data_IF_885560376781
#
_entry.id   IF_885560376781
#
_cell.length_a   1.000
_cell.length_b   1.000
_cell.length_c   1.000
_cell.angle_alpha   90.00
_cell.angle_beta   90.00
_cell.angle_gamma   90.00
#
_symmetry.space_group_name_H-M   'P 1'
#
loop_
_entity.id
_entity.type
_entity.pdbx_description
1 polymer ?
#
# COMPACT_ATOMS: atom_id res chain seq x y z
N UNK A 1 5.96 -20.94 6.56
CA UNK A 1 5.20 -19.67 7.60
C UNK A 1 6.04 -18.71 7.80
N UNK A 2 5.54 -17.44 7.90
CA UNK A 2 6.00 -15.99 8.16
C UNK A 2 6.04 -16.22 9.62
N UNK A 3 7.68 -16.18 10.03
CA UNK A 3 7.82 -15.80 11.79
C UNK A 3 8.12 -14.25 11.90
N UNK A 4 7.94 -13.30 11.62
CA UNK A 4 8.70 -11.65 11.46
C UNK A 4 9.84 -11.91 10.76
N UNK A 5 10.70 -10.72 10.53
CA UNK A 5 11.50 -10.22 9.66
C UNK A 5 12.71 -10.44 10.76
N UNK A 6 13.56 -10.61 9.67
CA UNK A 6 14.95 -10.85 11.11
C UNK A 6 15.63 -8.84 11.18
N UNK A 7 15.84 -8.34 12.32
CA UNK A 7 17.23 -7.13 12.15
C UNK A 7 17.47 -7.15 11.12
N UNK A 8 18.57 -7.95 10.80
CA UNK A 8 19.42 -7.73 9.46
C UNK A 8 19.00 -7.21 7.90
N UNK A 9 17.69 -7.53 7.98
CA UNK A 9 17.18 -6.71 7.15
C UNK A 9 16.45 -5.50 6.82
N UNK A 10 16.46 -4.85 8.03
CA UNK A 10 16.37 -3.14 8.10
C UNK A 10 18.14 -2.64 7.62
N UNK A 11 19.06 -3.06 8.42
CA UNK A 11 20.27 -3.35 8.19
C UNK A 11 20.55 -3.24 6.88
N UNK A 12 20.30 -4.60 5.78
CA UNK A 12 20.50 -4.75 4.73
C UNK A 12 20.03 -3.43 3.74
N UNK A 13 18.50 -2.66 4.36
CA UNK A 13 18.10 -1.87 3.66
C UNK A 13 18.82 -0.38 3.81
N UNK A 14 19.60 -0.60 4.93
CA UNK A 14 20.35 0.74 5.23
C UNK A 14 21.66 0.17 4.54
N UNK A 15 22.74 -0.41 4.23
CA UNK A 15 23.31 -0.53 3.44
C UNK A 15 23.30 -0.53 2.26
N UNK A 16 22.54 -0.66 1.59
CA UNK A 16 22.16 -0.68 -0.06
C UNK A 16 21.89 1.03 -0.37
N UNK A 17 21.24 1.48 0.69
CA UNK A 17 20.79 2.81 0.79
C UNK A 17 22.01 3.65 1.14
N UNK A 18 23.10 3.27 1.40
CA UNK A 18 24.49 3.98 1.80
C UNK A 18 25.62 3.54 0.45
N UNK A 19 25.34 2.13 0.10
CA UNK A 19 26.42 1.87 -0.67
C UNK A 19 25.30 1.26 -2.28
N UNK A 20 25.01 2.29 -2.73
CA UNK A 20 24.18 1.99 -3.92
C UNK A 20 24.83 1.33 -5.27
N UNK A 21 25.56 0.46 -5.06
CA UNK A 21 26.22 -0.04 -6.42
C UNK A 21 26.24 -1.17 -6.33
N UNK A 22 26.13 -2.16 -7.61
CA UNK A 22 26.63 -3.37 -8.49
C UNK A 22 27.62 -4.35 -7.53
N UNK A 23 28.62 -3.96 -7.49
CA UNK A 23 29.61 -4.27 -6.23
C UNK A 23 29.16 -4.90 -5.00
N UNK A 24 28.83 -3.86 -4.46
CA UNK A 24 28.09 -4.21 -3.20
C UNK A 24 26.87 -5.38 -2.70
N UNK A 25 25.99 -4.62 -3.76
CA UNK A 25 25.25 -5.66 -3.99
C UNK A 25 25.30 -7.45 -4.54
N UNK A 26 26.44 -7.63 -5.36
CA UNK A 26 26.42 -8.97 -5.33
C UNK A 26 27.26 -9.44 -4.53
N UNK A 27 27.82 -8.68 -3.38
CA UNK A 27 28.80 -9.33 -1.93
C UNK A 27 27.57 -9.19 -0.84
N UNK A 28 26.45 -8.63 -0.45
CA UNK A 28 24.93 -8.87 0.01
C UNK A 28 23.99 -9.58 -0.74
N UNK A 29 24.06 -10.30 -1.74
CA UNK A 29 23.18 -10.66 -2.41
C UNK A 29 22.45 -11.52 -1.70
N UNK A 30 23.08 -13.00 -0.88
CA UNK A 30 22.84 -13.59 -0.31
C UNK A 30 22.03 -13.40 0.83
N UNK A 31 21.76 -12.23 1.76
CA UNK A 31 21.69 -11.61 2.65
C UNK A 31 19.99 -10.74 2.27
N UNK A 32 20.29 -10.16 1.25
CA UNK A 32 18.84 -10.09 0.36
C UNK A 32 18.04 -10.65 0.50
N UNK A 33 18.48 -12.12 -0.36
CA UNK A 33 17.12 -13.35 -0.57
C UNK A 33 17.64 -13.85 0.69
N UNK A 34 18.19 -14.30 1.95
CA UNK A 34 17.50 -14.81 3.16
C UNK A 34 16.78 -13.53 3.84
N UNK A 35 17.21 -13.00 4.33
CA UNK A 35 16.32 -11.88 5.33
C UNK A 35 15.55 -11.15 4.64
N UNK A 36 15.91 -10.59 3.45
CA UNK A 36 14.28 -9.61 3.38
C UNK A 36 13.44 -10.20 2.18
N UNK A 37 13.87 -11.04 0.99
CA UNK A 37 13.15 -10.93 0.03
C UNK A 37 12.61 -12.68 0.19
N UNK A 38 12.90 -13.82 0.67
CA UNK A 38 12.07 -14.47 1.57
C UNK A 38 11.23 -14.50 2.24
N UNK A 39 11.41 -13.44 3.38
CA UNK A 39 10.12 -13.19 4.46
C UNK A 39 9.44 -12.04 3.62
N UNK A 40 9.54 -11.24 2.88
CA UNK A 40 8.66 -10.82 2.72
C UNK A 40 7.84 -11.75 1.43
N UNK A 41 8.26 -12.30 0.48
CA UNK A 41 7.30 -13.59 0.06
C UNK A 41 6.51 -14.44 0.55
N UNK A 42 7.05 -14.71 2.17
CA UNK A 42 6.33 -15.56 2.83
C UNK A 42 4.74 -14.95 3.65
N UNK A 43 5.45 -13.78 3.83
CA UNK A 43 3.97 -12.96 4.19
C UNK A 43 3.25 -12.34 3.04
N UNK A 44 3.26 -12.25 2.18
CA UNK A 44 2.49 -12.26 0.80
C UNK A 44 2.05 -12.89 0.81
N UNK A 45 2.43 -14.41 0.78
CA UNK A 45 1.68 -15.86 -0.21
C UNK A 45 0.63 -15.87 0.85
N UNK A 46 1.15 -15.41 2.48
CA UNK A 46 0.21 -16.30 3.71
C UNK A 46 -0.96 -15.15 3.48
N UNK A 47 -0.85 -13.93 3.28
CA UNK A 47 -1.72 -12.93 3.73
C UNK A 47 -2.57 -12.79 1.93
N UNK A 48 -1.95 -13.24 1.49
CA UNK A 48 -2.83 -13.31 -0.14
C UNK A 48 -3.75 -14.29 -0.27
N UNK A 49 -3.18 -15.46 0.84
CA UNK A 49 -4.51 -16.73 1.08
C UNK A 49 -5.28 -16.61 1.41
N UNK A 50 -4.97 -15.89 2.86
CA UNK A 50 -6.40 -15.74 4.37
C UNK A 50 -7.29 -14.41 3.36
N UNK A 51 -6.88 -13.40 2.72
CA UNK A 51 -7.10 -12.23 2.01
C UNK A 51 -8.04 -12.13 0.71
N UNK A 52 -7.56 -13.28 0.10
CA UNK A 52 -7.90 -13.12 -2.09
C UNK A 52 -9.21 -13.54 -1.56
N UNK A 53 -9.94 -14.21 -0.65
CA UNK A 53 -11.34 -14.75 -1.01
C UNK A 53 -12.96 -13.89 -0.23
N UNK A 54 -12.13 -12.65 0.41
CA UNK A 54 -12.62 -11.99 0.72
C UNK A 54 -12.59 -10.65 0.01
N UNK A 55 -11.67 -10.51 -1.08
CA UNK A 55 -11.46 -9.07 -1.88
C UNK A 55 -12.98 -8.99 -3.04
N UNK A 56 -13.61 -10.39 -3.22
CA UNK A 56 -14.59 -10.17 -4.50
C UNK A 56 -14.45 -10.24 -5.72
N UNK A 57 -13.44 -9.45 -6.13
CA UNK A 57 -12.44 -9.35 -7.99
C UNK A 57 -11.47 -9.75 -8.24
N UNK A 58 -11.27 -9.79 -9.30
CA UNK A 58 -10.14 -10.98 -9.75
C UNK A 58 -8.75 -9.58 -9.32
N UNK A 59 -7.86 -10.36 -8.25
CA UNK A 59 -6.66 -9.84 -7.26
C UNK A 59 -5.35 -10.31 -7.96
N UNK A 60 -4.55 -9.75 -7.93
CA UNK A 60 -2.82 -11.20 -7.82
C UNK A 60 -2.24 -10.48 -6.91
N UNK A 61 -1.24 -10.72 -6.51
CA UNK A 61 -0.01 -10.25 -5.44
C UNK A 61 0.97 -10.35 -6.52
N UNK A 62 1.40 -8.99 -6.04
CA UNK A 62 3.12 -8.60 -6.55
C UNK A 62 4.52 -8.53 -5.48
N UNK A 63 4.63 -8.86 -5.37
CA UNK A 63 6.15 -8.35 -5.03
C UNK A 63 7.42 -7.77 -5.35
N UNK A 64 8.09 -6.71 -5.22
CA UNK A 64 8.79 -5.59 -6.00
C UNK A 64 10.14 -6.15 -5.82
N UNK A 65 10.76 -5.92 -6.63
CA UNK A 65 12.01 -5.99 -6.83
C UNK A 65 13.02 -5.00 -6.53
N UNK A 66 14.10 -5.72 -5.63
CA UNK A 66 15.01 -4.50 -5.21
C UNK A 66 16.00 -3.77 -6.60
N UNK A 67 16.21 -4.30 -7.70
CA UNK A 67 16.47 -3.82 -8.93
C UNK A 67 15.68 -2.52 -9.36
N UNK A 68 15.97 -1.53 -9.66
CA UNK A 68 15.46 -0.82 -10.22
C UNK A 68 15.03 -0.93 -12.08
N UNK A 69 14.19 -0.35 -12.58
CA UNK A 69 13.97 -0.75 -13.99
C UNK A 69 14.61 0.42 -14.67
N UNK A 70 15.82 -0.38 -15.24
CA UNK A 70 17.05 0.46 -16.41
C UNK A 70 16.35 1.10 -17.42
N UNK A 71 14.76 0.62 -18.03
CA UNK A 71 14.61 1.80 -18.94
C UNK A 71 14.12 2.65 -18.22
N UNK A 72 14.10 3.28 -17.17
CA UNK A 72 14.30 4.91 -16.96
C UNK A 72 15.31 5.07 -15.95
N UNK A 73 15.71 6.84 -16.42
CA UNK A 73 17.04 6.99 -15.58
C UNK A 73 16.68 7.10 -14.15
N UNK A 74 17.71 6.40 -13.23
CA UNK A 74 17.71 6.51 -12.30
C UNK A 74 19.36 6.35 -11.54
N UNK A 75 19.32 7.54 -9.96
CA UNK A 75 20.59 7.90 -10.18
C UNK A 75 21.47 6.62 -9.51
N UNK A 76 20.25 6.04 -9.01
CA UNK A 76 21.03 4.78 -7.52
C UNK A 76 20.37 3.61 -8.62
N UNK A 77 20.47 2.12 -9.17
CA UNK A 77 20.37 1.45 -9.47
C UNK A 77 19.30 0.80 -8.38
N UNK A 78 19.09 -0.33 -7.13
CA UNK A 78 18.58 0.15 -6.44
C UNK A 78 17.70 0.03 -5.63
N UNK A 79 16.34 -0.12 -4.73
CA UNK A 79 16.00 0.52 -4.13
C UNK A 79 16.31 0.32 -2.64
N UNK A 80 16.11 1.32 -1.81
CA UNK A 80 16.18 1.25 -0.21
C UNK A 80 15.14 1.02 0.52
N UNK A 81 14.29 0.41 -0.39
CA UNK A 81 12.42 0.03 0.34
C UNK A 81 12.02 -1.08 -0.36
N UNK A 82 10.84 -2.06 0.27
CA UNK A 82 10.90 -3.48 -0.31
C UNK A 82 10.01 -3.27 0.00
N UNK A 83 8.65 -4.04 -1.09
CA UNK A 83 7.47 -3.99 -0.85
C UNK A 83 6.28 -5.18 -1.85
N UNK A 84 5.51 -5.39 -0.85
CA UNK A 84 4.24 -5.90 -1.81
C UNK A 84 2.85 -5.45 -2.11
N UNK A 85 1.71 -5.67 -3.18
CA UNK A 85 0.86 -4.89 -3.37
C UNK A 85 -0.34 -6.26 -3.66
N UNK A 86 -1.33 -6.00 -3.19
CA UNK A 86 -2.05 -6.64 -3.95
C UNK A 86 -3.10 -5.90 -4.87
N UNK A 87 -3.38 -5.85 -5.94
CA UNK A 87 -3.70 -5.15 -6.98
C UNK A 87 -4.78 -5.82 -7.56
N UNK A 88 -5.35 -4.95 -8.47
CA UNK A 88 -6.79 -6.10 -9.84
C UNK A 88 -5.72 -5.78 -10.52
N UNK A 89 -6.09 -7.12 -11.82
CA UNK A 89 -5.22 -7.72 -13.24
C UNK A 89 -5.25 -6.79 -14.05
N UNK A 90 -6.41 -5.67 -14.16
CA UNK A 90 -6.39 -5.06 -15.46
C UNK A 90 -4.82 -3.77 -15.63
N UNK A 91 -4.35 -3.66 -16.91
CA UNK A 91 -3.33 -3.13 -17.64
C UNK A 91 -2.55 -1.83 -16.82
N UNK A 92 -3.88 -0.89 -16.32
CA UNK A 92 -3.38 0.78 -15.66
C UNK A 92 -4.17 0.01 -14.59
N UNK A 93 -3.73 -1.00 -13.55
CA UNK A 93 -3.87 -1.00 -11.94
C UNK A 93 -3.59 0.19 -11.23
N UNK A 94 -3.11 1.16 -11.14
CA UNK A 94 -2.19 2.22 -10.73
C UNK A 94 -3.15 2.85 -10.26
N UNK A 95 -4.28 3.07 -11.26
CA UNK A 95 -4.97 4.14 -11.15
C UNK A 95 -6.95 3.33 -10.01
N UNK A 96 -6.22 2.46 -9.71
CA UNK A 96 -7.12 1.50 -8.83
C UNK A 96 -6.65 1.61 -7.14
N UNK A 97 -7.85 0.98 -6.45
CA UNK A 97 -7.00 1.23 -5.08
C UNK A 97 -6.21 -0.46 -5.47
N UNK A 98 -4.93 -0.43 -4.20
CA UNK A 98 -4.26 -2.11 -3.92
C UNK A 98 -4.08 -1.66 -2.81
N UNK A 99 -4.16 -2.68 -2.03
CA UNK A 99 -3.36 -3.36 -0.74
C UNK A 99 -1.71 -3.34 -0.81
N UNK A 100 -0.89 -2.90 0.09
CA UNK A 100 0.59 -2.59 0.14
C UNK A 100 0.73 -2.97 1.39
N UNK A 101 2.37 -3.98 1.75
CA UNK A 101 2.78 -3.36 2.78
C UNK A 101 4.37 -3.41 2.02
N UNK A 102 4.82 -2.18 2.76
CA UNK A 102 6.48 -1.72 2.67
C UNK A 102 7.27 -1.79 4.35
N UNK A 103 8.45 -2.37 3.88
CA UNK A 103 9.42 -2.02 4.42
C UNK A 103 10.79 -1.30 3.17
N UNK A 104 11.12 -0.10 4.22
CA UNK A 104 11.95 0.89 4.16
C UNK A 104 13.13 0.86 5.29
N UNK A 105 14.06 1.39 5.28
CA UNK A 105 15.63 1.76 6.20
C UNK A 105 14.82 2.32 7.02
N UNK A 106 14.09 3.35 7.25
CA UNK A 106 13.24 4.42 8.62
C UNK A 106 12.34 3.29 9.47
N UNK A 107 11.87 2.74 8.44
CA UNK A 107 10.32 1.84 9.43
C UNK A 107 10.04 1.34 8.22
N UNK A 108 8.36 0.78 8.41
CA UNK A 108 7.37 -0.15 7.72
C UNK A 108 6.00 0.73 7.90
N UNK A 109 5.25 0.44 6.73
CA UNK A 109 3.92 0.47 7.16
C UNK A 109 3.19 -0.19 5.73
N UNK A 110 1.82 -0.08 6.06
CA UNK A 110 0.94 -0.99 5.02
C UNK A 110 -0.40 0.09 5.23
N UNK A 111 -1.06 -0.76 4.27
CA UNK A 111 -2.51 -0.04 3.66
C UNK A 111 -3.37 0.12 2.57
N UNK A 112 -3.86 0.24 2.02
CA UNK A 112 -4.71 0.50 0.65
C UNK A 112 -4.31 2.22 0.26
N UNK A 113 -4.29 1.93 -1.40
CA UNK A 113 -4.31 3.55 -2.26
C UNK A 113 -4.24 2.89 -3.32
N UNK A 114 -4.70 4.18 -4.26
CA UNK A 114 -4.04 4.44 -5.23
C UNK A 114 -2.55 4.90 -5.66
N UNK A 115 -1.71 3.98 -6.80
CA UNK A 115 -0.53 4.32 -6.85
C UNK A 115 -0.31 6.10 -7.89
N UNK A 116 -1.10 5.77 -8.48
CA UNK A 116 -1.20 6.65 -9.41
C UNK A 116 -2.34 7.57 -10.03
N UNK A 117 -3.33 7.69 -9.24
CA UNK A 117 -4.80 8.58 -9.58
C UNK A 117 -5.18 9.26 -10.79
N UNK A 118 -5.65 8.77 -11.60
CA UNK A 118 -5.97 9.63 -12.83
C UNK A 118 -7.36 10.43 -12.58
N UNK A 119 -7.09 12.22 -12.99
CA UNK A 119 -8.27 12.65 -12.69
C UNK A 119 -9.46 12.25 -13.54
N UNK A 120 -9.72 11.27 -14.05
CA UNK A 120 -10.94 10.62 -14.90
C UNK A 120 -11.21 9.44 -13.09
N UNK A 121 -10.27 8.85 -12.78
CA UNK A 121 -10.79 7.65 -11.57
C UNK A 121 -11.30 8.55 -10.70
N UNK A 122 -10.60 9.61 -9.89
CA UNK A 122 -11.05 10.57 -8.98
C UNK A 122 -12.29 11.59 -9.55
N UNK A 123 -12.68 11.35 -10.63
CA UNK A 123 -14.28 12.37 -10.82
C UNK A 123 -15.27 10.94 -11.00
N UNK A 124 -14.78 9.62 -11.43
CA UNK A 124 -16.09 8.69 -11.18
C UNK A 124 -15.62 8.37 -9.45
N UNK A 125 -15.26 8.39 -9.04
CA UNK A 125 -15.17 8.38 -7.54
C UNK A 125 -15.95 9.86 -6.87
N UNK A 126 -16.13 10.51 -7.49
CA UNK A 126 -16.66 11.70 -6.81
C UNK A 126 -18.52 11.67 -7.55
N UNK A 127 -18.48 11.43 -8.41
CA UNK A 127 -20.10 10.78 -9.12
C UNK A 127 -20.16 9.86 -8.29
N UNK A 128 -19.57 9.00 -7.34
CA UNK A 128 -20.42 7.63 -7.16
C UNK A 128 -20.79 8.52 -5.75
N UNK A 129 -19.88 9.26 -4.96
CA UNK A 129 -20.12 9.85 -3.94
C UNK A 129 -20.89 10.73 -4.39
N UNK A 130 -21.42 11.71 -4.68
CA UNK A 130 -22.75 12.25 -5.42
C UNK A 130 -23.60 11.87 -5.63
N UNK A 131 -23.95 10.70 -5.96
CA UNK A 131 -24.85 9.34 -6.18
C UNK A 131 -25.75 8.71 -5.09
N UNK A 132 -24.58 8.46 -4.09
CA UNK A 132 -24.79 7.73 -3.23
C UNK A 132 -24.23 8.33 -1.60
N UNK A 133 -24.17 9.60 -1.27
CA UNK A 133 -23.53 10.10 -0.12
C UNK A 133 -23.66 9.56 0.90
N UNK A 134 -24.70 9.22 1.55
CA UNK A 134 -25.02 7.84 2.50
C UNK A 134 -24.30 6.70 2.92
N UNK A 135 -24.34 6.18 2.10
CA UNK A 135 -23.55 4.92 2.00
C UNK A 135 -21.66 5.73 2.21
N UNK A 136 -21.69 6.48 1.37
CA UNK A 136 -20.07 6.74 2.06
C UNK A 136 -19.78 7.23 3.08
N UNK A 137 -20.76 8.19 3.62
CA UNK A 137 -20.71 8.51 4.63
C UNK A 137 -20.43 8.07 5.82
N UNK A 138 -21.32 6.94 5.78
CA UNK A 138 -21.35 5.77 6.68
C UNK A 138 -19.80 4.81 6.63
N UNK A 139 -18.98 4.79 5.24
CA UNK A 139 -18.20 4.13 5.80
C UNK A 139 -16.77 5.01 6.15
N UNK A 140 -16.74 6.41 5.75
CA UNK A 140 -15.98 7.71 6.11
C UNK A 140 -16.17 7.59 7.73
N UNK A 141 -17.28 7.90 8.33
CA UNK A 141 -17.48 7.56 9.95
C UNK A 141 -16.81 6.24 10.43
N UNK A 142 -16.96 4.71 9.82
CA UNK A 142 -16.54 3.35 10.38
C UNK A 142 -14.44 4.39 10.43
N UNK A 143 -14.01 4.42 9.18
CA UNK A 143 -13.15 4.80 8.70
C UNK A 143 -12.51 5.98 10.36
N UNK A 144 -13.04 6.81 10.45
CA UNK A 144 -12.73 7.61 11.25
C UNK A 144 -12.73 7.20 13.08
N UNK A 145 -13.74 6.28 12.99
CA UNK A 145 -13.73 5.64 14.15
C UNK A 145 -12.21 5.17 15.05
N UNK A 146 -11.53 4.22 13.55
CA UNK A 146 -10.29 3.90 14.13
C UNK A 146 -9.32 4.66 14.29
N UNK A 147 -7.79 4.31 14.54
CA UNK A 147 -6.96 5.51 14.93
C UNK A 147 -5.42 4.97 14.53
N UNK A 148 -5.45 3.74 13.92
CA UNK A 148 -4.33 3.45 13.04
C UNK A 148 -4.12 3.96 11.54
N UNK A 149 -4.78 3.93 10.70
CA UNK A 149 -4.72 4.46 9.68
C UNK A 149 -4.64 6.17 9.36
N UNK A 150 -4.00 6.67 8.54
CA UNK A 150 -4.39 8.11 7.93
C UNK A 150 -4.82 8.54 6.59
N UNK A 151 -5.53 9.03 6.57
CA UNK A 151 -5.75 9.93 5.03
C UNK A 151 -5.07 10.90 4.46
N UNK A 152 -4.31 10.12 3.39
CA UNK A 152 -3.40 10.66 2.94
C UNK A 152 -3.65 10.91 1.38
N UNK A 153 -3.03 12.15 0.53
CA UNK A 153 -2.86 12.09 -1.00
C UNK A 153 -3.27 13.71 -0.67
N UNK A 154 -2.30 14.40 -2.11
CA UNK A 154 -2.50 15.93 -2.51
C UNK A 154 -4.26 16.53 -2.95
N UNK A 155 -4.02 17.52 -2.54
CA UNK A 155 -5.38 17.95 -2.61
C UNK A 155 -5.41 19.17 -3.79
N UNK A 156 -6.50 19.27 -4.57
CA UNK A 156 -6.48 19.70 -5.37
C UNK A 156 -6.22 21.46 -5.41
N UNK A 157 -5.62 22.29 -5.97
CA UNK A 157 -5.87 23.89 -5.20
C UNK A 157 -6.80 24.73 -5.35
N UNK A 158 -7.77 23.79 -6.24
CA UNK A 158 -9.31 24.53 -6.18
C UNK A 158 -10.26 23.24 -6.12
N UNK A 159 -11.28 23.41 -4.84
CA UNK A 159 -12.06 22.56 -4.38
C UNK A 159 -13.18 21.74 -5.91
N UNK A 160 -13.19 20.35 -5.77
CA UNK A 160 -13.63 20.31 -7.13
C UNK A 160 -15.41 20.12 -7.06
N UNK A 161 -16.06 20.64 -5.57
CA UNK A 161 -17.30 20.78 -4.86
C UNK A 161 -17.44 20.87 -3.91
N UNK A 162 -18.83 21.70 -3.10
CA UNK A 162 -19.21 21.32 -1.77
C UNK A 162 -20.11 20.74 -1.26
N UNK A 163 -19.71 19.98 -0.44
CA UNK A 163 -19.70 18.34 0.29
C UNK A 163 -19.62 18.49 1.53
N UNK A 164 -20.43 17.78 2.19
CA UNK A 164 -20.39 17.94 3.65
C UNK A 164 -18.89 17.54 4.42
N UNK A 165 -18.63 18.48 5.58
CA UNK A 165 -17.52 18.46 6.02
C UNK A 165 -16.77 17.25 6.23
N UNK A 166 -17.37 16.68 6.73
CA UNK A 166 -17.17 14.64 6.65
C UNK A 166 -16.22 14.71 5.76
N UNK A 167 -17.08 14.62 4.36
CA UNK A 167 -16.66 14.01 3.36
C UNK A 167 -15.71 14.98 2.62
N UNK A 168 -15.51 16.09 2.78
CA UNK A 168 -14.38 17.15 2.45
C UNK A 168 -13.02 16.46 2.03
N UNK A 169 -12.81 15.78 3.11
CA UNK A 169 -11.07 15.18 2.60
C UNK A 169 -10.78 14.43 1.74
N UNK A 170 -12.07 13.47 1.47
CA UNK A 170 -11.71 12.27 0.82
C UNK A 170 -12.30 13.15 -1.16
N UNK A 171 -13.25 13.63 -0.95
CA UNK A 171 -13.59 14.30 -2.38
C UNK A 171 -13.20 15.23 -3.16
N UNK A 172 -11.97 16.45 -2.03
CA UNK A 172 -11.24 16.92 -2.93
C UNK A 172 -9.89 17.18 -2.83
N UNK A 173 -9.69 15.42 -2.55
CA UNK A 173 -7.95 15.14 -2.86
C UNK A 173 -8.05 14.55 -4.37
N UNK A 174 -6.33 14.70 -5.05
CA UNK A 174 -6.02 14.25 -6.15
C UNK A 174 -5.86 12.64 -6.12
N UNK A 175 -5.44 12.27 -5.03
CA UNK A 175 -5.29 10.56 -4.80
C UNK A 175 -5.97 10.58 -3.23
N UNK A 176 -6.10 9.04 -3.14
CA UNK A 176 -6.64 8.37 -1.76
C UNK A 176 -5.19 7.09 -1.27
N UNK A 177 -4.71 7.66 -0.46
CA UNK A 177 -4.43 6.86 0.31
C UNK A 177 -4.33 6.90 2.07
N UNK A 178 -4.41 5.51 2.22
CA UNK A 178 -5.08 4.72 4.00
C UNK A 178 -3.31 4.39 4.14
N UNK A 179 -2.99 5.14 4.80
CA UNK A 179 -1.56 4.41 5.56
C UNK A 179 -1.28 4.12 6.87
N UNK A 180 -1.19 3.35 7.62
CA UNK A 180 -0.71 3.63 9.03
C UNK A 180 1.01 3.05 8.92
N UNK A 181 1.51 3.83 9.44
CA UNK A 181 3.24 3.82 8.88
C UNK A 181 3.65 3.92 10.82
N UNK A 182 4.97 3.08 10.77
CA UNK A 182 5.47 2.70 11.76
C UNK A 182 7.38 2.92 11.84
N UNK A 183 7.85 3.55 12.95
CA UNK A 183 9.13 3.29 12.99
C UNK A 183 9.59 1.97 13.53
N UNK A 184 10.96 1.50 13.41
CA UNK A 184 11.02 0.17 14.26
C UNK A 184 11.12 -0.25 15.51
N UNK A 185 10.99 1.48 16.10
CA UNK A 185 10.52 1.47 17.64
C UNK A 185 9.18 0.37 17.95
N UNK A 186 8.43 -0.11 16.85
CA UNK A 186 7.23 -0.81 17.14
C UNK A 186 8.13 -1.85 16.24
N UNK A 187 7.98 -2.87 17.14
CA UNK A 187 8.92 -4.24 17.14
C UNK A 187 7.86 -5.04 16.70
N UNK A 188 6.57 -5.25 16.13
CA UNK A 188 5.67 -6.14 15.98
C UNK A 188 6.44 -6.67 14.41
N UNK A 189 7.12 -5.80 13.57
CA UNK A 189 7.43 -6.44 12.48
C UNK A 189 8.86 -7.50 12.42
N UNK A 190 9.02 -7.63 13.28
CA UNK A 190 10.10 -8.88 13.80
C UNK A 190 9.44 -9.99 14.19
N UNK A 191 8.10 -10.14 14.32
CA UNK A 191 7.21 -11.04 14.95
C UNK A 191 6.50 -11.38 14.08
N UNK A 192 5.56 -12.88 14.06
CA UNK A 192 4.71 -13.83 13.50
C UNK A 192 3.87 -13.15 14.00
N UNK A 193 3.47 -11.82 14.76
CA UNK A 193 2.35 -10.92 14.60
C UNK A 193 1.61 -9.67 14.00
N UNK A 194 3.00 -9.63 13.00
CA UNK A 194 2.73 -8.92 12.04
C UNK A 194 1.54 -9.11 10.71
N UNK A 195 1.86 -10.42 10.50
CA UNK A 195 0.98 -11.24 10.23
C UNK A 195 -0.79 -10.54 10.07
N UNK A 196 -1.40 -11.63 10.86
CA UNK A 196 -2.12 -10.85 11.47
C UNK A 196 -2.78 -9.63 11.73
N UNK A 197 -2.42 -8.50 11.85
CA UNK A 197 -1.95 -7.25 12.36
C UNK A 197 -2.03 -6.74 10.64
N UNK A 198 -1.49 -7.05 9.80
CA UNK A 198 -2.27 -6.87 8.24
C UNK A 198 -3.41 -6.95 8.35
N UNK A 199 -3.68 -8.67 8.37
CA UNK A 199 -4.92 -8.72 7.30
C UNK A 199 -6.01 -8.27 8.21
N UNK A 200 -6.09 -7.70 9.81
CA UNK A 200 -7.12 -7.39 10.31
C UNK A 200 -7.20 -5.77 9.65
N UNK A 201 -5.92 -5.12 9.25
CA UNK A 201 -6.30 -3.80 8.71
C UNK A 201 -6.49 -3.82 7.57
N UNK A 202 -6.22 -4.91 6.71
CA UNK A 202 -6.57 -5.03 5.45
C UNK A 202 -7.96 -5.23 5.41
N UNK A 203 -8.92 -5.83 6.31
CA UNK A 203 -10.16 -6.23 6.53
C UNK A 203 -11.64 -5.06 6.99
N UNK A 204 -10.08 -4.30 7.77
CA UNK A 204 -10.77 -2.63 8.18
C UNK A 204 -10.91 -1.85 7.03
N UNK A 205 -10.10 -2.33 6.30
CA UNK A 205 -9.93 -0.85 4.98
C UNK A 205 -10.68 -1.13 4.11
N UNK A 206 -11.04 -2.55 3.54
CA UNK A 206 -11.94 -3.32 2.36
C UNK A 206 -13.09 -2.52 2.05
N UNK A 207 -13.92 -2.33 3.26
CA UNK A 207 -15.15 -1.87 2.89
C UNK A 207 -15.15 -0.09 1.92
N UNK A 208 -14.75 0.88 1.96
CA UNK A 208 -14.30 1.43 1.80
C UNK A 208 -13.30 1.17 0.02
N UNK A 209 -12.25 0.83 0.59
CA UNK A 209 -11.42 0.07 -0.50
C UNK A 209 -12.42 -0.46 -1.48
N UNK A 210 -13.51 -1.35 -1.66
CA UNK A 210 -14.47 -1.91 -2.78
C UNK A 210 -15.41 -0.75 -3.10
N UNK A 211 -15.53 -0.06 -1.95
CA UNK A 211 -16.34 1.26 -2.58
C UNK A 211 -15.15 2.21 -4.05
N UNK A 212 -14.34 2.29 -3.39
CA UNK A 212 -13.70 3.36 -4.17
C UNK A 212 -13.35 1.91 -5.66
N UNK A 213 -13.03 0.91 -5.89
CA UNK A 213 -13.06 0.24 -6.65
C UNK A 213 -13.93 0.22 -7.75
N UNK A 214 -15.52 0.12 -7.46
CA UNK A 214 -16.53 -0.23 -7.86
C UNK A 214 -16.73 1.14 -8.06
N UNK A 215 -16.74 2.57 -7.73
CA UNK A 215 -16.78 3.83 -8.45
C UNK A 215 -15.76 4.23 -9.68
N UNK A 216 -14.65 3.37 -9.61
CA UNK A 216 -13.74 3.32 -10.54
C UNK A 216 -14.42 2.48 -11.64
N UNK A 217 -14.75 1.48 -11.96
CA UNK A 217 -15.00 0.20 -12.46
C UNK A 217 -16.12 0.58 -13.09
N UNK A 218 -17.55 1.29 -12.69
CA UNK A 218 -18.77 1.37 -13.48
C UNK A 218 -18.11 2.02 -14.47
N UNK A 219 -19.15 1.65 -15.33
CA UNK A 219 -19.28 2.44 -16.84
C UNK A 219 -20.12 3.69 -16.76
#
# INVERSE_FOLDING_TARGET
MFEGFDRSAKDFLWGIRLNNDKNWYETHKDEYRQNLAKPMKSLCDELFCDFYSEIGYETVSSVSRIVKDARFPHAYPYRDNYWFTFKETRKDWWIAPAFYFELSCEGWGYGMGMWSASAGSMQRLRNAIDSDPETFSGLVRAFDKQKIFTLEGDFYKRKKGEVSPLLDGWYNRKSISCTASFTYENETVFTKELQPLILEGFRSLYPICRFIHNAINEE
#
